data_IF_794891817298
#
_entry.id   IF_794891817298
#
_cell.length_a   1.000
_cell.length_b   1.000
_cell.length_c   1.000
_cell.angle_alpha   90.00
_cell.angle_beta   90.00
_cell.angle_gamma   90.00
#
_symmetry.space_group_name_H-M   'P 1'
#
loop_
_entity.id
_entity.type
_entity.pdbx_description
1 polymer ?
#
# COMPACT_ATOMS: atom_id res chain seq x y z
N UNK A 1 -3.93 20.56 -45.84
CA UNK A 1 -3.32 19.26 -44.72
C UNK A 1 -3.03 19.26 -43.50
N UNK A 2 -3.65 19.45 -42.39
CA UNK A 2 -2.93 19.62 -41.23
C UNK A 2 -3.62 18.93 -40.13
N UNK A 3 -4.15 17.95 -40.14
CA UNK A 3 -5.17 17.39 -38.96
C UNK A 3 -4.50 16.19 -38.10
N UNK A 4 -3.62 15.94 -38.17
CA UNK A 4 -2.95 14.66 -37.05
C UNK A 4 -2.35 15.69 -36.37
N UNK A 5 -2.05 16.52 -36.01
CA UNK A 5 -0.83 16.52 -34.91
C UNK A 5 -1.65 16.68 -33.56
N UNK A 6 -3.07 17.27 -33.78
CA UNK A 6 -4.00 17.48 -32.25
C UNK A 6 -4.32 15.59 -31.96
N UNK A 7 -4.77 15.14 -32.22
CA UNK A 7 -4.89 13.60 -32.02
C UNK A 7 -3.91 13.42 -31.40
N UNK A 8 -2.80 13.45 -31.89
CA UNK A 8 -1.44 13.01 -30.98
C UNK A 8 -0.69 13.66 -29.76
N UNK A 9 -1.44 15.10 -29.51
CA UNK A 9 -0.84 15.64 -28.35
C UNK A 9 -2.23 15.35 -27.20
N UNK A 10 -3.39 15.30 -27.89
CA UNK A 10 -4.59 14.71 -26.91
C UNK A 10 -3.86 13.25 -26.02
N UNK A 11 -3.95 12.58 -26.77
CA UNK A 11 -3.01 11.20 -26.50
C UNK A 11 -1.74 11.13 -25.36
N UNK A 12 -1.03 11.64 -25.77
CA UNK A 12 0.03 12.22 -24.70
C UNK A 12 -0.38 13.03 -23.69
N UNK A 13 -1.27 13.70 -23.50
CA UNK A 13 -1.41 14.76 -22.59
C UNK A 13 -2.53 13.35 -21.31
N UNK A 14 -3.27 12.51 -21.75
CA UNK A 14 -4.19 11.77 -21.03
C UNK A 14 -3.13 10.73 -20.50
N UNK A 15 -2.34 10.34 -21.22
CA UNK A 15 -1.15 9.09 -21.00
C UNK A 15 -0.74 9.46 -19.56
N UNK A 16 -0.20 11.17 -19.76
CA UNK A 16 0.32 11.41 -18.51
C UNK A 16 -0.27 12.13 -17.66
N UNK A 17 -1.72 12.30 -17.54
CA UNK A 17 -2.80 12.43 -16.42
C UNK A 17 -2.60 10.95 -15.78
N UNK A 18 -2.91 10.37 -16.20
CA UNK A 18 -3.18 8.98 -15.78
C UNK A 18 -2.06 8.37 -14.96
N UNK A 19 -0.39 8.94 -15.43
CA UNK A 19 0.85 8.37 -14.52
C UNK A 19 0.60 8.81 -13.18
N UNK A 20 0.42 10.23 -13.37
CA UNK A 20 0.45 11.10 -11.85
C UNK A 20 -0.58 10.47 -11.18
N UNK A 21 -1.66 10.40 -11.87
CA UNK A 21 -3.07 9.31 -10.79
C UNK A 21 -2.85 8.53 -9.94
N UNK A 22 -1.88 7.71 -10.93
CA UNK A 22 -1.07 6.84 -10.44
C UNK A 22 -0.46 6.91 -8.91
N UNK A 23 0.63 7.68 -9.34
CA UNK A 23 1.86 8.37 -8.42
C UNK A 23 1.07 8.11 -7.02
N UNK A 24 0.11 9.55 -7.32
CA UNK A 24 -0.85 9.58 -5.95
C UNK A 24 -1.66 8.98 -5.50
N UNK A 25 -2.01 7.86 -5.78
CA UNK A 25 -2.82 6.93 -5.53
C UNK A 25 -1.49 5.82 -4.31
N UNK A 26 -0.95 5.53 -4.83
CA UNK A 26 0.62 4.82 -3.97
C UNK A 26 1.09 5.57 -3.03
N UNK A 27 1.65 6.95 -3.07
CA UNK A 27 1.36 7.31 -2.22
C UNK A 27 0.49 8.08 -0.56
N UNK A 28 -0.85 7.72 -1.43
CA UNK A 28 -1.63 7.60 -0.21
C UNK A 28 -1.86 6.51 0.55
N UNK A 29 -1.78 5.35 0.06
CA UNK A 29 -1.73 4.30 0.30
C UNK A 29 -0.67 4.15 1.26
N UNK A 30 0.90 4.15 0.86
CA UNK A 30 1.95 4.45 1.62
C UNK A 30 1.66 5.09 2.96
N UNK A 31 1.40 6.26 2.63
CA UNK A 31 0.91 7.08 4.02
C UNK A 31 0.10 6.19 4.95
N UNK A 32 -0.84 5.57 4.55
CA UNK A 32 -2.24 5.15 5.03
C UNK A 32 -1.35 3.85 6.04
N UNK A 33 -0.85 2.70 5.25
CA UNK A 33 0.50 2.12 5.64
C UNK A 33 0.89 2.44 7.01
N UNK A 34 1.73 4.03 6.86
CA UNK A 34 2.64 4.18 7.82
C UNK A 34 1.30 4.58 9.40
N UNK A 35 0.60 5.03 9.17
CA UNK A 35 -0.44 5.15 10.38
C UNK A 35 -0.65 4.23 11.16
N UNK A 36 -1.24 2.76 10.19
CA UNK A 36 -1.14 1.40 10.91
C UNK A 36 -0.15 0.72 11.45
N UNK A 37 1.21 0.89 11.26
CA UNK A 37 2.51 0.36 11.22
C UNK A 37 2.64 0.86 12.74
N UNK A 38 2.83 0.05 14.15
CA UNK A 38 3.56 0.68 14.90
C UNK A 38 5.35 0.88 14.21
N UNK A 39 5.45 2.01 14.93
CA UNK A 39 6.69 2.86 14.49
C UNK A 39 6.70 3.16 13.29
N UNK A 40 5.74 3.23 11.93
CA UNK A 40 5.81 3.02 10.59
C UNK A 40 6.00 4.74 10.15
N UNK A 41 5.47 5.79 11.06
CA UNK A 41 5.36 6.89 10.68
C UNK A 41 7.07 7.45 10.43
N UNK A 42 6.98 8.58 8.75
CA UNK A 42 8.42 8.88 8.66
C UNK A 42 9.01 7.94 8.32
N UNK A 43 9.15 6.34 8.31
CA UNK A 43 9.65 5.19 7.23
C UNK A 43 9.43 5.26 5.87
N UNK A 44 10.83 5.09 5.18
CA UNK A 44 10.64 4.86 3.93
C UNK A 44 10.08 3.97 3.30
N UNK A 45 9.52 3.88 2.31
CA UNK A 45 8.60 2.66 1.94
C UNK A 45 9.14 1.54 2.03
N UNK A 46 10.88 0.88 1.39
CA UNK A 46 11.55 -0.24 1.85
C UNK A 46 11.65 -0.76 3.42
N UNK A 47 11.65 0.11 4.33
CA UNK A 47 11.97 -0.08 5.99
C UNK A 47 10.93 -0.34 6.04
N UNK A 48 9.55 0.34 5.54
CA UNK A 48 8.29 0.17 5.93
C UNK A 48 7.12 -1.29 5.61
N UNK A 49 7.95 -1.59 4.28
CA UNK A 49 7.55 -2.79 3.83
C UNK A 49 8.04 -3.91 4.88
N UNK A 50 9.19 -3.64 5.14
CA UNK A 50 10.02 -4.80 6.00
C UNK A 50 9.49 -4.58 7.27
N UNK A 51 9.22 -3.57 8.03
CA UNK A 51 8.77 -3.62 9.20
C UNK A 51 6.86 -3.88 9.29
N UNK A 52 6.76 -3.78 8.09
CA UNK A 52 4.92 -4.41 7.82
C UNK A 52 4.77 -5.92 7.89
N UNK A 53 5.74 -6.56 7.28
CA UNK A 53 5.81 -8.20 7.46
C UNK A 53 6.10 -8.58 8.84
N UNK A 54 7.30 -7.90 9.36
CA UNK A 54 6.81 -8.31 10.86
C UNK A 54 6.07 -8.30 11.31
N UNK A 55 5.24 -6.98 11.85
CA UNK A 55 4.27 -7.07 12.33
C UNK A 55 3.15 -7.70 11.84
N UNK A 56 2.66 -8.03 10.38
CA UNK A 56 1.60 -8.96 10.19
C UNK A 56 2.37 -10.42 10.88
N UNK A 57 3.15 -10.35 10.90
CA UNK A 57 4.16 -11.92 11.24
C UNK A 57 3.20 -12.10 12.98
N UNK A 58 3.88 -10.98 13.51
CA UNK A 58 3.60 -10.55 15.12
C UNK A 58 2.02 -10.87 15.46
N UNK A 59 1.05 -10.41 14.31
CA UNK A 59 -0.44 -10.21 14.90
C UNK A 59 -1.28 -11.79 14.48
N UNK A 60 -0.53 -12.39 13.48
CA UNK A 60 -1.03 -13.60 13.46
C UNK A 60 -0.60 -14.74 14.37
N UNK A 61 0.65 -14.52 14.84
CA UNK A 61 0.91 -15.14 16.09
C UNK A 61 0.46 -15.33 17.20
N UNK A 62 0.30 -13.60 17.01
CA UNK A 62 -0.78 -13.49 18.69
C UNK A 62 -2.48 -14.17 18.54
N UNK A 63 -2.85 -14.04 17.66
CA UNK A 63 -4.28 -14.60 16.93
C UNK A 63 -4.20 -16.27 17.24
N UNK A 64 -3.07 -16.30 16.55
CA UNK A 64 -2.78 -18.13 16.62
C UNK A 64 -2.58 -18.86 18.01
N UNK A 65 -2.04 -18.09 19.01
CA UNK A 65 -1.88 -18.07 20.27
C UNK A 65 -3.06 -18.53 20.63
N UNK A 66 -3.98 -17.15 20.75
CA UNK A 66 -5.21 -17.03 21.38
C UNK A 66 -5.95 -18.16 21.23
N UNK A 67 -6.51 -18.69 19.86
CA UNK A 67 -7.09 -19.37 19.35
C UNK A 67 -7.31 -20.78 19.71
N UNK A 68 -5.57 -21.10 20.00
CA UNK A 68 -5.17 -22.46 20.39
C UNK A 68 -5.54 -22.84 21.67
N UNK A 69 -5.35 -21.71 22.70
CA UNK A 69 -5.77 -21.46 24.12
C UNK A 69 -7.41 -21.14 24.03
N UNK A 70 -8.32 -20.74 23.15
CA UNK A 70 -9.87 -21.00 23.24
C UNK A 70 -10.22 -22.50 23.09
N UNK A 71 -9.69 -23.19 21.99
CA UNK A 71 -10.04 -24.31 21.52
C UNK A 71 -9.41 -25.60 22.96
N UNK A 72 -8.48 -25.42 23.66
CA UNK A 72 -8.03 -26.02 24.62
C UNK A 72 -9.14 -26.14 25.63
N UNK A 73 -9.53 -24.23 25.84
CA UNK A 73 -10.34 -24.45 26.87
C UNK A 73 -11.40 -24.30 27.07
N UNK A 74 -12.08 -24.47 25.85
CA UNK A 74 -13.38 -24.77 25.20
C UNK A 74 -13.98 -26.70 25.83
N UNK A 75 -14.76 -26.57 26.66
CA UNK A 75 -15.06 -28.32 26.92
C UNK A 75 -15.79 -28.84 25.79
#
# INVERSE_FOLDING_TARGET
MCSNGCKDFAKVKWSRTKRRAGRGAVEMKVKKLQRLVPGGQGLNPDRLFLRTADYILHLRLQVNVLQTLSKIYKP
#
